data_IF_324428519449
#
_entry.id   IF_324428519449
#
_cell.length_a   1.000
_cell.length_b   1.000
_cell.length_c   1.000
_cell.angle_alpha   90.00
_cell.angle_beta   90.00
_cell.angle_gamma   90.00
#
_symmetry.space_group_name_H-M   'P 1'
#
loop_
_entity.id
_entity.type
_entity.pdbx_description
1 polymer ?
#
# COMPACT_ATOMS: atom_id res chain seq x y z
N UNK A 1 -0.48 35.61 34.87
CA UNK A 1 0.29 35.80 34.22
C UNK A 1 0.25 34.11 33.48
N UNK A 2 -0.42 33.00 33.67
CA UNK A 2 0.08 31.62 34.51
C UNK A 2 -0.93 30.94 32.98
N UNK A 3 -2.41 31.64 33.08
CA UNK A 3 -3.04 31.11 31.70
C UNK A 3 -2.39 30.73 30.58
N UNK A 4 -1.44 32.02 30.09
CA UNK A 4 -1.19 31.54 28.82
C UNK A 4 0.26 30.74 28.59
N UNK A 5 1.25 30.36 29.75
CA UNK A 5 2.04 29.68 29.41
C UNK A 5 1.65 28.00 29.60
N UNK A 6 0.47 28.19 30.26
CA UNK A 6 -0.49 26.34 30.29
C UNK A 6 -0.94 26.16 28.66
N UNK A 7 -1.58 27.17 27.89
CA UNK A 7 -2.11 26.68 26.63
C UNK A 7 -1.18 26.66 25.78
N UNK A 8 0.08 27.32 25.76
CA UNK A 8 1.36 27.46 25.00
C UNK A 8 1.38 25.82 25.34
N UNK A 9 1.70 25.51 26.71
CA UNK A 9 2.36 24.11 27.22
C UNK A 9 1.59 22.95 26.61
N UNK A 10 0.39 23.12 26.35
CA UNK A 10 -0.76 22.26 25.86
C UNK A 10 -0.91 21.88 24.56
N UNK A 11 -0.29 23.00 23.68
CA UNK A 11 0.09 23.33 22.24
C UNK A 11 0.96 22.34 21.94
N UNK A 12 1.78 22.87 22.80
CA UNK A 12 3.69 22.29 22.65
C UNK A 12 3.52 20.87 22.58
N UNK A 13 2.34 19.89 24.15
CA UNK A 13 2.70 18.62 23.93
C UNK A 13 1.76 17.69 23.26
N UNK A 14 0.60 18.95 22.04
CA UNK A 14 -0.18 18.37 21.24
C UNK A 14 0.64 18.30 19.94
N UNK A 15 1.88 18.80 19.67
CA UNK A 15 2.42 18.50 18.46
C UNK A 15 3.40 18.07 18.90
N UNK A 16 3.89 17.28 19.72
CA UNK A 16 4.96 16.23 20.45
C UNK A 16 4.25 14.61 20.19
N UNK A 17 2.96 14.98 21.26
CA UNK A 17 2.29 13.87 20.79
C UNK A 17 1.70 12.82 19.26
N UNK A 18 1.32 14.44 18.29
CA UNK A 18 1.00 13.91 16.82
C UNK A 18 2.10 13.55 16.46
N UNK A 19 3.91 14.29 16.58
CA UNK A 19 4.61 13.69 15.82
C UNK A 19 5.34 12.18 16.31
N UNK A 20 5.11 11.50 17.89
CA UNK A 20 5.39 10.78 17.67
C UNK A 20 4.54 9.36 17.44
N UNK A 21 3.12 9.23 17.38
CA UNK A 21 2.08 8.27 16.81
C UNK A 21 1.92 8.43 15.35
N UNK A 22 3.03 9.01 14.63
CA UNK A 22 3.36 8.70 13.09
C UNK A 22 4.48 7.95 12.96
N UNK A 23 5.34 7.45 13.92
CA UNK A 23 6.75 6.68 14.03
C UNK A 23 6.19 5.36 13.32
N UNK A 24 5.20 4.77 13.13
CA UNK A 24 4.86 3.49 13.47
C UNK A 24 5.33 2.90 11.29
N UNK A 25 5.65 3.66 10.23
CA UNK A 25 6.46 3.46 9.58
C UNK A 25 7.31 3.78 9.16
N UNK A 26 8.35 4.59 10.17
CA UNK A 26 9.45 4.93 9.39
C UNK A 26 10.05 3.43 9.01
N UNK A 27 10.15 2.97 7.85
CA UNK A 27 11.66 1.95 7.30
C UNK A 27 12.82 3.11 7.43
N UNK A 28 13.12 2.89 8.19
CA UNK A 28 14.56 3.66 8.47
C UNK A 28 15.69 2.65 7.57
N UNK A 29 15.57 2.90 6.46
CA UNK A 29 16.57 2.30 5.42
C UNK A 29 17.92 2.85 5.79
N UNK A 30 18.90 2.02 5.99
CA UNK A 30 20.36 2.74 6.09
C UNK A 30 20.77 3.81 4.48
N UNK A 31 21.21 4.96 5.07
CA UNK A 31 21.54 5.66 3.64
C UNK A 31 21.57 4.61 2.11
N UNK A 32 22.84 3.74 2.61
CA UNK A 32 23.59 3.13 1.54
C UNK A 32 22.93 2.03 0.67
N UNK A 33 21.53 1.43 1.76
CA UNK A 33 20.53 0.44 0.53
C UNK A 33 19.91 1.17 -0.19
N UNK A 34 19.64 2.44 0.17
CA UNK A 34 18.88 3.62 -0.59
C UNK A 34 19.56 3.59 -2.30
N UNK A 35 20.71 4.09 -1.94
CA UNK A 35 21.85 4.33 -2.94
C UNK A 35 21.85 3.15 -3.97
N UNK A 36 21.80 1.77 -3.81
CA UNK A 36 21.98 0.24 -3.94
C UNK A 36 20.35 0.40 -5.24
N UNK A 37 19.41 0.73 -4.45
CA UNK A 37 17.59 0.67 -4.89
C UNK A 37 18.05 1.52 -6.06
N UNK A 38 18.47 2.75 -5.93
CA UNK A 38 18.25 4.08 -6.84
C UNK A 38 19.69 3.44 -7.96
N UNK A 39 20.58 3.15 -7.54
CA UNK A 39 21.83 2.38 -8.83
C UNK A 39 20.77 1.08 -9.78
N UNK A 40 20.37 0.62 -9.07
CA UNK A 40 19.94 -0.17 -9.82
C UNK A 40 18.44 -0.24 -10.49
N UNK A 41 17.80 0.32 -10.44
CA UNK A 41 16.43 1.21 -11.07
C UNK A 41 17.18 2.09 -12.35
N UNK A 42 18.26 2.96 -12.00
CA UNK A 42 19.02 3.69 -12.89
C UNK A 42 19.77 2.38 -14.30
N UNK A 43 20.15 1.50 -13.56
CA UNK A 43 20.54 0.75 -14.66
C UNK A 43 19.33 0.01 -15.53
N UNK A 44 18.64 -0.76 -14.72
CA UNK A 44 17.55 -1.12 -15.69
C UNK A 44 16.52 -0.03 -17.10
N UNK A 45 16.23 1.34 -16.13
CA UNK A 45 16.42 2.13 -17.15
C UNK A 45 16.65 2.71 -18.27
N UNK A 46 18.31 2.44 -18.46
CA UNK A 46 18.95 2.19 -19.00
C UNK A 46 18.97 1.59 -19.97
N UNK A 47 19.14 0.16 -19.93
CA UNK A 47 18.84 -0.82 -20.14
C UNK A 47 17.32 -1.25 -21.13
N UNK A 48 16.13 -0.73 -20.62
CA UNK A 48 15.29 -1.11 -21.00
C UNK A 48 14.71 0.47 -21.88
N UNK A 49 15.43 1.66 -21.92
CA UNK A 49 15.43 3.09 -22.27
C UNK A 49 14.49 3.79 -21.94
N UNK A 50 14.48 3.84 -20.64
CA UNK A 50 13.00 4.20 -20.11
C UNK A 50 13.56 5.22 -19.43
N UNK A 51 14.66 6.33 -19.58
CA UNK A 51 14.70 7.50 -18.63
C UNK A 51 14.66 8.99 -19.44
N UNK A 52 13.73 8.65 -21.01
CA UNK A 52 13.27 9.76 -21.24
C UNK A 52 11.89 10.04 -20.67
N UNK A 53 11.68 11.79 -21.33
CA UNK A 53 10.49 12.35 -20.42
C UNK A 53 9.28 11.94 -21.03
N UNK A 54 8.58 11.36 -21.96
CA UNK A 54 7.83 10.80 -22.39
C UNK A 54 7.21 9.51 -21.28
N UNK A 55 8.60 9.43 -20.49
CA UNK A 55 7.82 8.30 -19.43
C UNK A 55 7.21 9.02 -18.17
N UNK A 56 7.32 10.09 -18.15
CA UNK A 56 7.22 10.97 -16.78
C UNK A 56 5.58 10.96 -16.71
N UNK A 57 4.99 10.86 -17.76
CA UNK A 57 3.62 10.71 -18.14
C UNK A 57 2.56 9.73 -18.07
N UNK A 58 3.95 8.87 -18.11
CA UNK A 58 2.99 7.24 -18.55
C UNK A 58 3.36 6.21 -17.21
N UNK A 59 3.40 7.28 -15.31
CA UNK A 59 4.07 6.35 -14.68
C UNK A 59 2.76 5.72 -14.02
N UNK A 60 3.19 4.46 -13.44
CA UNK A 60 2.36 3.55 -13.04
C UNK A 60 1.35 3.90 -11.98
N UNK A 61 1.88 4.11 -11.00
CA UNK A 61 1.47 4.67 -9.50
C UNK A 61 1.46 5.71 -8.84
N UNK A 62 2.15 7.02 -9.56
CA UNK A 62 1.88 8.32 -9.21
C UNK A 62 0.90 9.22 -8.74
N UNK A 63 0.01 8.45 -9.61
CA UNK A 63 -1.51 9.30 -9.88
C UNK A 63 -1.96 8.64 -8.06
N UNK A 64 -2.18 7.41 -8.26
CA UNK A 64 -2.72 6.96 -6.78
C UNK A 64 -1.59 7.38 -5.54
N UNK A 65 -0.40 7.59 -5.98
CA UNK A 65 0.18 7.77 -4.72
C UNK A 65 0.39 9.53 -4.54
N UNK A 66 -0.32 9.94 -5.38
CA UNK A 66 -0.74 11.76 -4.71
C UNK A 66 -2.45 11.79 -3.66
N UNK A 67 -3.07 10.83 -4.57
CA UNK A 67 -4.18 10.27 -3.08
C UNK A 67 -4.15 9.58 -2.21
N UNK A 68 -2.83 9.39 -1.76
CA UNK A 68 -2.46 8.34 -0.20
C UNK A 68 -3.31 9.37 0.56
N UNK A 69 -2.46 10.35 0.92
CA UNK A 69 -3.22 11.58 1.49
C UNK A 69 -4.30 11.96 1.94
N UNK A 70 -5.41 12.18 0.56
CA UNK A 70 -6.59 11.76 1.00
C UNK A 70 -8.08 11.25 1.38
N UNK A 71 -6.86 10.02 1.49
CA UNK A 71 -7.56 8.50 2.19
C UNK A 71 -7.86 8.56 3.44
N UNK A 72 -9.35 8.33 3.72
CA UNK A 72 -9.74 8.55 5.09
C UNK A 72 -9.50 7.36 6.81
N UNK A 73 -8.28 6.72 6.21
CA UNK A 73 -7.95 5.40 6.87
C UNK A 73 -6.74 5.33 6.39
N UNK A 74 -5.53 5.08 7.69
CA UNK A 74 -4.63 4.42 7.26
C UNK A 74 -4.38 3.36 6.86
N UNK A 75 -5.45 2.42 7.04
CA UNK A 75 -6.27 0.76 6.67
C UNK A 75 -5.93 0.85 5.00
N UNK A 76 -6.93 1.99 4.58
CA UNK A 76 -6.45 1.56 3.11
C UNK A 76 -5.76 2.46 2.65
N UNK A 77 -4.81 2.95 2.88
CA UNK A 77 -3.36 2.92 2.52
C UNK A 77 -2.61 2.05 2.51
N UNK A 78 -2.28 1.35 3.38
CA UNK A 78 -1.31 0.46 3.02
C UNK A 78 -2.10 -0.44 2.83
N UNK A 79 -3.29 -0.93 2.46
CA UNK A 79 -4.07 -1.85 1.73
C UNK A 79 -3.61 -1.64 -0.37
N UNK A 80 -3.63 -0.41 -0.34
CA UNK A 80 -3.12 0.29 -1.60
C UNK A 80 -1.78 0.10 -1.86
N UNK A 81 -0.65 0.45 -0.87
CA UNK A 81 0.92 -0.06 -1.10
C UNK A 81 0.95 -1.53 -1.20
N UNK A 82 0.34 -2.16 0.01
CA UNK A 82 0.85 -3.87 -0.26
C UNK A 82 0.31 -4.09 -2.05
N UNK A 83 -1.00 -3.28 -2.52
CA UNK A 83 -0.71 -4.13 -3.83
C UNK A 83 -0.08 -3.65 -4.86
N UNK A 84 0.55 -1.85 -4.93
CA UNK A 84 1.89 -1.77 -5.64
C UNK A 84 2.63 -2.39 -5.51
N UNK A 85 3.20 -2.80 -4.28
CA UNK A 85 4.39 -3.53 -4.03
C UNK A 85 3.88 -4.98 -4.47
N UNK A 86 2.76 -5.48 -4.57
CA UNK A 86 2.41 -6.85 -5.00
C UNK A 86 2.84 -7.00 -7.12
N UNK A 87 2.66 -6.11 -7.73
CA UNK A 87 2.39 -5.48 -8.77
C UNK A 87 3.88 -4.90 -8.97
N UNK A 88 4.51 -4.69 -8.48
CA UNK A 88 6.21 -4.50 -8.72
C UNK A 88 6.89 -5.86 -8.78
N UNK A 89 6.64 -6.96 -7.29
CA UNK A 89 7.10 -8.27 -7.42
C UNK A 89 6.88 -8.68 -8.77
N UNK A 90 5.36 -8.95 -9.21
CA UNK A 90 5.07 -9.65 -10.72
C UNK A 90 5.59 -8.70 -11.82
N UNK A 91 5.79 -7.68 -11.90
CA UNK A 91 6.33 -7.11 -13.32
C UNK A 91 8.39 -7.37 -13.22
N UNK A 92 8.54 -7.39 -11.75
CA UNK A 92 9.74 -8.05 -11.84
C UNK A 92 10.35 -9.31 -12.40
N UNK A 93 9.35 -10.46 -12.04
CA UNK A 93 9.47 -11.56 -12.31
C UNK A 93 9.08 -11.77 -13.71
N UNK A 94 8.01 -11.03 -14.47
CA UNK A 94 8.27 -11.43 -15.48
C UNK A 94 9.37 -10.72 -16.51
N UNK A 95 9.55 -9.31 -16.22
CA UNK A 95 10.66 -8.84 -16.62
C UNK A 95 12.19 -9.48 -16.48
N UNK A 96 12.63 -10.40 -15.85
CA UNK A 96 13.59 -11.53 -15.28
C UNK A 96 13.21 -12.61 -16.21
N UNK A 97 12.35 -12.89 -16.40
CA UNK A 97 11.88 -14.12 -17.76
C UNK A 97 11.88 -13.67 -18.93
N UNK A 98 11.76 -12.78 -19.40
CA UNK A 98 12.23 -12.31 -20.74
C UNK A 98 13.65 -12.05 -20.83
N UNK A 99 14.36 -11.46 -20.61
CA UNK A 99 15.79 -11.00 -20.19
C UNK A 99 17.11 -11.41 -19.15
N UNK A 100 17.98 -11.99 -19.86
CA UNK A 100 19.28 -12.51 -19.10
C UNK A 100 20.25 -10.91 -18.32
N UNK A 101 20.04 -9.67 -19.40
CA UNK A 101 20.51 -8.74 -18.72
C UNK A 101 20.15 -8.10 -17.68
N UNK A 102 20.09 -7.51 -16.58
CA UNK A 102 19.49 -6.72 -15.45
C UNK A 102 19.20 -7.81 -14.82
N UNK A 103 19.05 -9.16 -14.63
CA UNK A 103 18.88 -10.00 -13.89
C UNK A 103 19.11 -9.87 -12.31
N UNK A 104 20.74 -9.38 -12.23
CA UNK A 104 20.87 -9.45 -11.16
C UNK A 104 20.48 -8.00 -10.02
N UNK A 105 19.95 -6.81 -11.33
CA UNK A 105 19.60 -5.56 -10.61
C UNK A 105 17.85 -5.98 -10.30
N UNK A 106 17.10 -6.82 -11.09
CA UNK A 106 16.14 -7.23 -11.02
C UNK A 106 16.08 -7.97 -9.59
N UNK A 107 16.86 -9.00 -8.94
CA UNK A 107 16.66 -10.18 -8.36
C UNK A 107 16.93 -9.46 -6.98
N UNK A 108 18.20 -8.33 -6.94
CA UNK A 108 18.38 -7.61 -5.43
C UNK A 108 16.72 -6.68 -5.45
N UNK A 109 16.10 -6.27 -6.70
CA UNK A 109 14.88 -4.96 -6.51
C UNK A 109 13.63 -5.88 -5.93
N UNK A 110 13.39 -7.06 -6.48
CA UNK A 110 12.56 -8.51 -5.93
C UNK A 110 12.45 -8.78 -4.34
N UNK A 111 13.87 -8.91 -3.88
CA UNK A 111 14.43 -9.33 -2.44
C UNK A 111 14.27 -8.16 -1.60
N UNK A 112 14.11 -6.62 -1.85
CA UNK A 112 13.61 -5.60 -1.14
C UNK A 112 12.18 -4.92 -0.89
N UNK A 113 11.60 -5.84 -2.15
CA UNK A 113 9.83 -5.31 -2.00
C UNK A 113 9.49 -6.57 -1.02
N UNK A 114 10.11 -8.03 -1.42
CA UNK A 114 9.58 -8.86 -0.41
C UNK A 114 9.70 -8.79 1.06
N UNK A 115 10.63 -7.94 1.05
CA UNK A 115 11.36 -7.57 2.28
C UNK A 115 10.39 -6.85 3.18
N UNK A 116 9.85 -5.76 2.54
CA UNK A 116 8.81 -4.31 2.04
C UNK A 116 7.43 -5.13 2.28
N UNK A 117 6.84 -5.80 1.51
CA UNK A 117 5.49 -6.59 1.32
C UNK A 117 5.63 -7.39 3.00
N UNK A 118 6.21 -8.26 3.59
CA UNK A 118 6.41 -8.40 4.61
C UNK A 118 5.76 -8.00 5.79
N UNK A 119 6.08 -6.51 5.81
CA UNK A 119 5.22 -5.82 6.54
C UNK A 119 3.62 -5.48 6.57
N UNK A 120 2.88 -5.95 5.28
CA UNK A 120 1.91 -5.97 4.40
C UNK A 120 1.04 -6.94 4.65
N UNK A 121 0.75 -8.04 5.57
CA UNK A 121 0.96 -9.43 5.54
C UNK A 121 -0.48 -9.37 5.88
N UNK A 122 -1.44 -8.48 6.66
CA UNK A 122 -2.62 -8.52 6.87
C UNK A 122 -3.81 -8.04 5.88
N UNK A 123 -3.16 -6.58 5.31
CA UNK A 123 -2.99 -5.86 4.05
C UNK A 123 -3.45 -7.18 2.69
N UNK A 124 -2.50 -8.18 3.03
CA UNK A 124 -2.33 -9.14 1.58
C UNK A 124 -3.82 -10.30 2.03
N UNK A 125 -3.68 -10.59 3.30
CA UNK A 125 -5.53 -11.56 3.66
C UNK A 125 -6.26 -10.95 3.10
N UNK A 126 -6.83 -9.76 3.37
CA UNK A 126 -7.44 -8.36 3.13
C UNK A 126 -7.77 -8.92 1.42
N UNK A 127 -7.08 -8.66 0.84
CA UNK A 127 -6.78 -8.06 -0.65
C UNK A 127 -6.90 -9.37 -1.07
N UNK A 128 -6.69 -10.88 -0.79
CA UNK A 128 -7.06 -12.21 -0.96
C UNK A 128 -8.66 -12.41 -0.78
N UNK A 129 -8.85 -12.03 0.27
CA UNK A 129 -10.60 -11.97 -0.01
C UNK A 129 -11.61 -11.53 -0.31
N UNK A 130 -10.94 -10.17 -1.08
CA UNK A 130 -11.36 -9.60 -1.74
C UNK A 130 -11.23 -10.27 -3.74
N UNK A 131 -9.95 -10.62 -3.67
CA UNK A 131 -10.14 -11.74 -5.06
C UNK A 131 -11.16 -12.54 -5.00
N UNK A 132 -10.90 -13.34 -3.80
CA UNK A 132 -12.35 -14.75 -3.42
C UNK A 132 -13.77 -14.03 -3.67
N UNK A 133 -14.16 -12.55 -3.04
CA UNK A 133 -15.30 -11.96 -3.40
C UNK A 133 -15.48 -12.03 -4.63
N UNK A 134 -14.83 -11.68 -5.12
CA UNK A 134 -15.09 -10.63 -6.88
C UNK A 134 -14.82 -11.95 -7.76
N UNK A 135 -14.69 -13.57 -7.41
CA UNK A 135 -14.60 -14.64 -8.00
C UNK A 135 -16.09 -15.45 -7.99
N UNK A 136 -16.98 -14.87 -7.34
CA UNK A 136 -17.68 -15.63 -7.03
C UNK A 136 -18.87 -15.89 -8.24
N UNK A 137 -19.26 -16.89 -8.51
CA UNK A 137 -19.90 -17.48 -9.43
C UNK A 137 -21.66 -16.83 -9.02
N UNK A 138 -21.95 -15.42 -9.30
CA UNK A 138 -23.50 -15.21 -8.79
C UNK A 138 -24.63 -15.57 -9.51
N UNK A 139 -24.36 -16.45 -10.49
CA UNK A 139 -25.12 -17.30 -11.45
C UNK A 139 -25.37 -18.61 -10.97
N UNK A 140 -24.75 -19.21 -9.82
CA UNK A 140 -24.76 -20.11 -9.69
C UNK A 140 -25.51 -20.78 -8.72
N UNK A 141 -27.37 -21.56 -8.54
CA UNK A 141 -28.00 -21.02 -7.84
C UNK A 141 -27.86 -21.57 -6.39
N UNK A 142 -26.68 -22.55 -6.44
CA UNK A 142 -25.94 -23.23 -4.53
C UNK A 142 -26.14 -21.70 -4.38
N UNK A 143 -25.00 -21.24 -4.78
CA UNK A 143 -24.46 -19.42 -4.20
C UNK A 143 -25.66 -18.95 -3.94
N UNK A 144 -26.49 -18.50 -5.02
CA UNK A 144 -27.86 -17.64 -4.53
C UNK A 144 -28.13 -17.88 -3.50
N UNK A 145 -28.64 -19.49 -3.35
CA UNK A 145 -29.29 -19.93 -2.21
C UNK A 145 -28.75 -19.42 -0.57
N UNK A 146 -27.10 -19.62 -0.86
CA UNK A 146 -26.41 -19.16 0.32
C UNK A 146 -26.03 -17.63 0.86
N UNK A 147 -26.05 -16.93 -0.01
CA UNK A 147 -26.09 -15.71 -0.60
C UNK A 147 -27.91 -15.22 0.22
N UNK A 148 -28.59 -15.32 -0.07
CA UNK A 148 -29.88 -15.20 0.65
C UNK A 148 -29.79 -15.80 2.60
N UNK A 149 -28.93 -16.34 2.69
CA UNK A 149 -28.75 -17.41 4.20
C UNK A 149 -28.01 -15.81 4.91
N UNK A 150 -27.06 -15.60 4.07
CA UNK A 150 -26.45 -14.50 5.09
C UNK A 150 -26.45 -13.09 5.11
N UNK A 151 -27.54 -12.50 3.81
CA UNK A 151 -27.62 -11.63 3.57
C UNK A 151 -28.26 -10.23 4.52
N UNK A 152 -29.12 -10.84 5.60
CA UNK A 152 -29.84 -9.96 6.85
C UNK A 152 -28.38 -9.68 7.53
N UNK A 153 -27.46 -11.20 7.82
CA UNK A 153 -26.21 -10.85 8.85
C UNK A 153 -25.36 -9.29 8.23
N UNK A 154 -24.66 -9.60 7.00
CA UNK A 154 -24.16 -8.51 6.09
C UNK A 154 -24.72 -7.36 6.07
N UNK A 155 -25.92 -7.14 6.04
CA UNK A 155 -26.84 -5.92 5.96
C UNK A 155 -26.72 -5.01 7.46
N UNK A 156 -26.92 -5.78 8.02
CA UNK A 156 -27.02 -5.25 9.30
C UNK A 156 -25.65 -4.94 9.73
N UNK A 157 -24.81 -5.79 9.86
CA UNK A 157 -23.46 -5.16 10.10
C UNK A 157 -22.70 -4.12 9.03
N UNK A 158 -23.15 -3.94 8.04
CA UNK A 158 -22.65 -2.98 6.96
C UNK A 158 -23.34 -1.82 7.37
N UNK A 159 -24.53 -1.73 7.89
CA UNK A 159 -25.19 -0.51 8.16
C UNK A 159 -24.88 -0.19 9.77
N UNK A 160 -24.18 -0.71 10.57
CA UNK A 160 -23.81 -0.11 11.51
C UNK A 160 -22.69 0.36 11.70
N UNK A 161 -21.94 -0.69 11.29
CA UNK A 161 -20.02 -0.06 11.18
C UNK A 161 -19.57 1.02 10.47
N UNK A 162 -20.21 2.01 9.95
CA UNK A 162 -19.83 3.15 9.44
C UNK A 162 -20.86 4.30 10.49
N UNK A 163 -21.88 4.02 11.20
CA UNK A 163 -22.56 5.00 12.16
C UNK A 163 -21.84 5.12 13.34
N UNK A 164 -20.68 4.06 13.53
CA UNK A 164 -20.23 4.05 15.34
C UNK A 164 -19.35 5.48 15.20
N UNK A 165 -19.12 6.15 14.09
CA UNK A 165 -17.82 7.61 14.02
C UNK A 165 -18.73 8.55 14.40
N UNK A 166 -19.83 9.10 15.36
CA UNK A 166 -20.44 9.94 16.07
C UNK A 166 -21.03 9.47 17.52
N UNK A 167 -20.21 9.39 18.27
CA UNK A 167 -20.43 9.70 19.88
C UNK A 167 -18.82 10.16 20.54
#
# INVERSE_FOLDING_TARGET
>A
MDSWLNMMLLCGLLLIASLQTTNAFRFRRSKSEMTHLETNIHSLQEHYKTRGTEWVSKSVFVPHLNQLNSKASCTCQALLLERMLNIYEELFQDMKSEHKEGRKDLDHLMDEVKKLRGNYKEEHKVWKELQEMNSVKVKNGTIRGGALNDFLMVFDRASTEKHKKVQ
#
